data_IF_942040788437
#
_entry.id   IF_942040788437
#
_cell.length_a   1.000
_cell.length_b   1.000
_cell.length_c   1.000
_cell.angle_alpha   90.00
_cell.angle_beta   90.00
_cell.angle_gamma   90.00
#
_symmetry.space_group_name_H-M   'P 1'
#
loop_
_entity.id
_entity.type
_entity.pdbx_description
1 polymer ?
#
# COMPACT_ATOMS: atom_id res chain seq x y z
N UNK A 1 -18.94 5.81 -9.57
CA UNK A 1 -17.79 5.61 -9.34
C UNK A 1 -17.61 6.33 -8.02
N UNK A 2 -17.93 8.29 -8.20
CA UNK A 2 -17.61 8.91 -7.03
C UNK A 2 -18.52 9.14 -5.44
N UNK A 3 -19.39 8.45 -5.46
CA UNK A 3 -20.35 7.90 -4.27
C UNK A 3 -19.50 6.97 -3.07
N UNK A 4 -18.61 5.52 -3.52
CA UNK A 4 -17.84 4.68 -3.38
C UNK A 4 -16.55 5.85 -2.56
N UNK A 5 -15.87 6.41 -3.43
CA UNK A 5 -14.44 7.65 -2.32
C UNK A 5 -15.31 8.74 -1.68
N UNK A 6 -16.13 9.46 -1.73
CA UNK A 6 -16.55 9.97 -0.87
C UNK A 6 -17.38 9.41 0.49
N UNK A 7 -17.58 8.10 0.29
CA UNK A 7 -18.05 7.32 1.59
C UNK A 7 -16.74 6.67 1.98
N UNK A 8 -15.45 6.29 1.56
CA UNK A 8 -14.26 6.12 1.71
C UNK A 8 -13.63 7.36 2.96
N UNK A 9 -13.69 8.47 2.31
CA UNK A 9 -13.32 9.99 2.52
C UNK A 9 -13.89 10.25 4.09
N UNK A 10 -15.20 9.65 3.50
CA UNK A 10 -16.19 10.13 5.06
C UNK A 10 -15.27 9.14 6.28
N UNK A 11 -15.53 7.92 5.80
CA UNK A 11 -14.76 6.95 7.04
C UNK A 11 -13.45 7.30 7.69
N UNK A 12 -12.37 7.86 6.57
CA UNK A 12 -10.99 8.16 6.92
C UNK A 12 -10.82 9.16 7.84
N UNK A 13 -11.61 10.38 7.09
CA UNK A 13 -11.49 11.70 8.20
C UNK A 13 -12.43 11.35 9.80
N UNK A 14 -13.13 10.06 9.87
CA UNK A 14 -14.16 10.02 11.02
C UNK A 14 -12.97 9.44 11.63
N UNK A 15 -11.64 8.83 11.17
CA UNK A 15 -11.58 7.50 12.47
C UNK A 15 -12.25 6.05 11.96
N UNK A 16 -12.95 6.05 11.47
CA UNK A 16 -13.97 5.00 11.50
C UNK A 16 -13.42 3.96 10.18
N UNK A 17 -12.57 4.35 9.26
CA UNK A 17 -12.09 3.38 8.83
C UNK A 17 -11.11 2.03 8.75
N UNK A 18 -11.83 0.85 8.31
CA UNK A 18 -11.12 -0.20 9.42
C UNK A 18 -10.60 -0.92 7.66
N UNK A 19 -9.37 -1.44 7.74
CA UNK A 19 -8.95 -1.95 6.22
C UNK A 19 -9.56 -3.71 6.57
N UNK A 20 -9.72 -4.24 5.53
CA UNK A 20 -10.40 -5.63 5.02
C UNK A 20 -8.96 -6.32 5.12
N UNK A 21 -8.79 -7.91 5.93
CA UNK A 21 -8.13 -8.67 5.68
C UNK A 21 -7.24 -8.95 4.58
N UNK A 22 -6.29 -8.66 4.10
CA UNK A 22 -5.52 -9.65 2.93
C UNK A 22 -5.87 -10.83 2.36
N UNK A 23 -6.30 -11.15 1.43
CA UNK A 23 -6.15 -12.58 0.84
C UNK A 23 -4.65 -13.06 0.10
N UNK A 24 -4.59 -13.95 0.98
CA UNK A 24 -3.12 -14.35 0.41
C UNK A 24 -3.14 -15.67 -0.61
N UNK A 25 -2.62 -15.23 -1.71
CA UNK A 25 -2.31 -16.25 -2.65
C UNK A 25 -0.75 -16.59 -2.92
N UNK A 26 -0.80 -18.20 -3.09
CA UNK A 26 0.77 -18.88 -3.51
C UNK A 26 0.52 -18.37 -4.74
N UNK A 27 2.21 -18.31 -4.57
CA UNK A 27 2.62 -18.36 -6.14
C UNK A 27 4.25 -18.95 -6.43
N UNK A 28 4.62 -19.81 -7.14
CA UNK A 28 5.77 -20.16 -7.74
C UNK A 28 7.19 -19.82 -7.41
N UNK A 29 8.00 -19.38 -6.79
CA UNK A 29 9.61 -19.26 -6.90
C UNK A 29 10.17 -19.63 -8.34
N UNK A 30 11.34 -19.19 -8.27
CA UNK A 30 12.24 -20.14 -9.44
C UNK A 30 12.90 -21.35 -8.65
N UNK A 31 13.40 -21.18 -7.50
CA UNK A 31 13.98 -22.36 -6.69
C UNK A 31 12.66 -23.92 -6.08
N UNK A 32 11.49 -23.38 -7.17
CA UNK A 32 10.64 -24.61 -6.88
C UNK A 32 9.66 -24.26 -5.01
N UNK A 33 10.40 -23.60 -4.05
CA UNK A 33 9.11 -22.93 -3.30
C UNK A 33 8.11 -22.32 -3.36
N UNK A 34 7.38 -21.90 -2.53
CA UNK A 34 6.36 -21.13 -2.52
C UNK A 34 6.13 -19.91 -1.74
N UNK A 35 5.86 -18.71 -2.69
CA UNK A 35 5.77 -17.57 -2.48
C UNK A 35 4.54 -16.88 -1.33
N UNK A 36 3.91 -16.86 -0.40
CA UNK A 36 2.54 -16.24 -0.18
C UNK A 36 2.39 -15.06 -0.11
N UNK A 37 1.47 -14.59 -1.06
CA UNK A 37 1.32 -12.83 -1.57
C UNK A 37 0.06 -12.52 -0.89
N UNK A 38 -0.01 -11.71 -0.01
CA UNK A 38 -0.84 -10.69 0.79
C UNK A 38 -1.75 -10.14 -0.10
N UNK A 39 -2.69 -9.72 -1.15
CA UNK A 39 -3.51 -9.00 -1.62
C UNK A 39 -4.38 -8.32 -0.92
N UNK A 40 -4.52 -6.82 -0.67
CA UNK A 40 -5.64 -6.48 0.03
C UNK A 40 -6.53 -5.95 -1.32
N UNK A 41 -7.55 -5.18 -0.87
CA UNK A 41 -8.39 -5.27 -1.44
C UNK A 41 -8.51 -3.36 -2.16
N UNK A 42 -9.50 -3.23 -3.69
CA UNK A 42 -9.05 -2.11 -3.65
C UNK A 42 -9.17 -0.81 -3.14
N UNK A 43 -10.49 -1.18 -2.02
CA UNK A 43 -9.99 0.34 -1.55
C UNK A 43 -9.14 0.40 -0.73
N UNK A 44 -8.71 -0.64 -0.36
CA UNK A 44 -7.09 -0.07 0.94
C UNK A 44 -6.11 -0.38 0.24
N UNK A 45 -6.24 -0.48 -0.75
CA UNK A 45 -4.56 -0.62 -1.98
C UNK A 45 -5.10 1.68 -2.68
N UNK A 46 -5.74 2.00 -2.55
CA UNK A 46 -6.32 3.26 -2.82
C UNK A 46 -5.89 4.13 -1.87
N UNK A 47 -5.95 3.55 -0.29
CA UNK A 47 -5.76 4.53 0.77
C UNK A 47 -3.96 3.89 1.20
N UNK A 48 -3.61 3.06 0.81
CA UNK A 48 -1.85 2.70 0.95
C UNK A 48 -1.33 3.63 -0.17
N UNK A 49 -1.62 3.69 -1.42
CA UNK A 49 -1.22 4.46 -2.46
C UNK A 49 -1.07 5.74 -1.65
N UNK A 50 -1.90 6.20 -1.29
CA UNK A 50 -2.31 7.84 -0.91
C UNK A 50 -1.18 8.00 0.48
N UNK A 51 -1.11 7.06 1.54
CA UNK A 51 -0.52 7.50 2.29
C UNK A 51 1.12 7.32 1.68
N UNK A 52 1.06 5.91 0.78
CA UNK A 52 2.95 6.22 0.44
C UNK A 52 2.88 7.38 -0.65
N UNK A 53 2.39 8.21 -1.09
CA UNK A 53 2.70 9.37 -1.75
C UNK A 53 3.07 10.13 -0.90
N UNK A 54 2.46 10.71 0.35
CA UNK A 54 2.36 11.46 1.61
C UNK A 54 3.84 10.97 1.69
N UNK A 55 3.94 9.87 2.54
CA UNK A 55 5.58 9.49 2.91
C UNK A 55 6.44 9.89 2.65
N UNK A 56 6.13 9.21 0.86
CA UNK A 56 7.07 9.71 0.21
C UNK A 56 7.77 10.66 0.16
N UNK A 57 7.04 11.30 -0.06
CA UNK A 57 7.59 12.94 -0.26
C UNK A 57 8.53 13.57 1.29
N UNK A 58 7.77 13.34 2.32
CA UNK A 58 8.69 13.27 3.46
C UNK A 58 9.82 12.50 3.36
N UNK A 59 10.03 11.49 3.47
CA UNK A 59 10.67 10.70 3.52
C UNK A 59 12.15 10.51 2.61
N UNK A 60 11.71 10.60 1.14
CA UNK A 60 12.66 10.59 0.30
C UNK A 60 14.10 11.84 0.44
N UNK A 61 13.92 13.23 1.35
CA UNK A 61 15.06 13.79 1.19
C UNK A 61 16.00 13.63 2.09
N UNK A 62 15.66 12.44 3.04
CA UNK A 62 15.92 11.85 4.77
C UNK A 62 16.38 10.57 4.71
N UNK A 63 16.42 9.84 3.26
CA UNK A 63 17.42 8.49 2.86
C UNK A 63 18.96 8.68 2.84
N UNK A 64 19.43 7.81 3.42
CA UNK A 64 20.96 7.45 3.59
C UNK A 64 21.58 7.51 1.84
N UNK A 65 22.03 8.05 1.42
CA UNK A 65 23.06 7.93 0.11
C UNK A 65 23.01 6.31 -0.18
N UNK A 66 22.91 5.49 1.03
CA UNK A 66 23.15 4.00 0.75
C UNK A 66 22.16 3.34 0.75
N UNK A 67 20.98 4.02 0.63
CA UNK A 67 19.49 3.04 0.72
C UNK A 67 18.78 3.38 -0.54
N UNK A 68 18.53 2.26 -1.42
CA UNK A 68 18.57 1.73 -2.71
C UNK A 68 16.83 1.22 -2.97
N UNK A 69 16.22 0.50 -2.06
CA UNK A 69 14.98 -0.22 -2.06
C UNK A 69 14.09 0.44 -1.91
N UNK A 70 13.50 -0.12 -3.21
CA UNK A 70 12.01 0.58 -3.44
C UNK A 70 11.91 2.24 -3.42
N UNK A 71 12.79 2.82 -3.90
CA UNK A 71 13.06 4.55 -4.37
C UNK A 71 12.80 4.86 -5.21
N UNK A 72 12.17 5.97 -5.68
CA UNK A 72 12.16 6.74 -7.25
C UNK A 72 13.10 6.80 -7.91
N UNK A 73 13.55 6.07 -9.00
CA UNK A 73 14.97 6.80 -9.96
C UNK A 73 16.31 6.25 -9.05
N UNK A 74 16.21 4.85 -8.31
CA UNK A 74 17.01 4.39 -7.87
C UNK A 74 16.92 2.72 -8.02
#
# INVERSE_FOLDING_TARGET
MDENIDRLLRRIHRGSYRPKPARITEIPKEDGSKRPLAISCVEDKVVQLAVSTILGKIYEPLFLPCSFGFRPGQ
#
